data_IF_267011896266
#
_entry.id   IF_267011896266
#
_cell.length_a   1.000
_cell.length_b   1.000
_cell.length_c   1.000
_cell.angle_alpha   90.00
_cell.angle_beta   90.00
_cell.angle_gamma   90.00
#
_symmetry.space_group_name_H-M   'P 1'
#
loop_
_entity.id
_entity.type
_entity.pdbx_description
1 polymer ?
#
# COMPACT_ATOMS: atom_id res chain seq x y z
N UNK A 1 19.97 28.06 16.22
CA UNK A 1 20.14 27.09 16.80
C UNK A 1 18.57 26.27 16.72
N UNK A 2 18.83 24.91 16.17
CA UNK A 2 17.36 24.26 16.18
C UNK A 2 17.90 23.22 16.86
N UNK A 3 16.49 22.89 18.02
CA UNK A 3 16.42 22.37 19.24
C UNK A 3 17.41 20.91 18.93
N UNK A 4 17.88 20.23 19.27
CA UNK A 4 18.84 19.39 19.96
C UNK A 4 17.18 18.00 19.33
N UNK A 5 17.43 17.50 18.49
CA UNK A 5 16.54 16.44 17.98
C UNK A 5 16.94 15.03 18.94
N UNK A 6 16.46 14.96 20.18
CA UNK A 6 16.54 14.07 21.14
C UNK A 6 17.00 12.90 20.44
N UNK A 7 17.91 11.65 21.43
CA UNK A 7 18.22 10.27 20.73
C UNK A 7 17.69 9.49 19.91
N UNK A 8 17.83 9.62 18.80
CA UNK A 8 17.33 8.62 17.51
C UNK A 8 17.10 6.84 18.59
N UNK A 9 15.98 6.62 18.99
CA UNK A 9 15.78 4.76 19.55
C UNK A 9 15.91 4.42 17.64
N UNK A 10 16.60 3.65 17.99
CA UNK A 10 16.35 2.61 16.56
C UNK A 10 15.43 1.85 16.97
N UNK A 11 14.65 1.45 16.46
CA UNK A 11 13.19 0.22 15.90
C UNK A 11 13.37 -0.34 14.85
N UNK A 12 14.30 -1.61 14.96
CA UNK A 12 14.45 -2.58 13.79
C UNK A 12 13.53 -2.92 13.88
N UNK A 13 13.39 -2.87 11.81
CA UNK A 13 12.47 -4.07 11.31
C UNK A 13 13.09 -5.29 11.71
N UNK A 14 12.59 -6.37 12.46
CA UNK A 14 13.51 -7.62 12.76
C UNK A 14 12.32 -8.23 11.67
N UNK A 15 11.66 -8.20 11.52
CA UNK A 15 10.42 -9.08 10.48
C UNK A 15 9.70 -10.02 11.58
N UNK A 16 8.52 -10.55 11.04
CA UNK A 16 7.73 -11.55 12.21
C UNK A 16 8.83 -12.93 11.52
N UNK A 17 8.56 -13.71 13.41
CA UNK A 17 9.43 -15.10 13.22
C UNK A 17 9.20 -16.05 12.12
N UNK A 18 10.02 -16.21 11.88
CA UNK A 18 9.73 -17.85 11.25
C UNK A 18 9.06 -19.10 12.15
N UNK A 19 7.98 -19.53 12.45
CA UNK A 19 7.63 -20.90 13.40
C UNK A 19 8.41 -22.21 12.48
N UNK A 20 9.02 -22.56 14.03
CA UNK A 20 9.74 -23.64 13.47
C UNK A 20 8.84 -24.95 12.93
N UNK A 21 8.99 -25.52 11.61
CA UNK A 21 8.29 -26.53 11.51
C UNK A 21 9.13 -27.92 11.37
N UNK A 22 9.16 -27.88 12.98
CA UNK A 22 9.42 -29.71 13.61
C UNK A 22 8.73 -29.43 14.52
N UNK A 23 7.21 -29.90 14.92
CA UNK A 23 6.93 -30.41 16.47
C UNK A 23 6.16 -31.94 15.87
N UNK A 24 6.07 -32.15 14.72
CA UNK A 24 6.00 -33.57 14.70
C UNK A 24 7.08 -34.62 14.94
N UNK A 25 7.30 -35.39 16.27
CA UNK A 25 7.93 -36.48 16.88
C UNK A 25 8.78 -37.55 16.06
N UNK A 26 8.40 -37.36 14.59
CA UNK A 26 8.69 -38.78 14.07
C UNK A 26 9.92 -38.31 12.58
N UNK A 27 11.26 -37.97 12.83
CA UNK A 27 12.55 -38.19 12.58
C UNK A 27 13.69 -37.36 12.48
N UNK A 28 14.66 -37.71 13.71
CA UNK A 28 15.33 -37.04 14.28
C UNK A 28 16.83 -36.88 12.87
N UNK A 29 16.72 -35.66 11.85
CA UNK A 29 17.78 -35.41 11.00
C UNK A 29 18.58 -35.21 11.46
N UNK A 30 19.46 -35.54 11.45
CA UNK A 30 21.08 -35.27 11.95
C UNK A 30 21.93 -34.33 10.84
N UNK A 31 21.74 -32.84 11.55
CA UNK A 31 22.18 -31.71 10.63
C UNK A 31 22.86 -31.08 11.10
N UNK A 32 23.99 -30.91 11.57
CA UNK A 32 25.18 -30.53 12.32
C UNK A 32 26.40 -29.49 11.15
N UNK A 33 25.33 -28.51 10.22
CA UNK A 33 25.82 -28.27 9.33
C UNK A 33 25.38 -26.45 9.33
N UNK A 34 26.48 -26.00 8.74
CA UNK A 34 26.02 -24.25 8.58
C UNK A 34 24.61 -23.82 7.87
N UNK A 35 23.85 -24.93 6.59
CA UNK A 35 22.55 -24.34 6.66
C UNK A 35 21.57 -24.95 7.15
N UNK A 36 21.89 -25.40 8.62
CA UNK A 36 20.77 -26.41 9.40
C UNK A 36 19.88 -25.04 9.26
N UNK A 37 19.68 -24.06 9.55
CA UNK A 37 18.76 -22.77 9.11
C UNK A 37 18.10 -22.69 8.24
N UNK A 38 18.31 -22.85 6.84
CA UNK A 38 18.38 -22.56 5.62
C UNK A 38 16.64 -23.06 5.22
N UNK A 39 15.71 -23.88 5.52
CA UNK A 39 15.26 -24.99 5.64
C UNK A 39 13.76 -24.59 6.16
N UNK A 40 14.06 -23.30 6.68
CA UNK A 40 12.51 -22.85 7.54
C UNK A 40 11.03 -22.92 6.57
N UNK A 41 10.19 -23.05 6.80
CA UNK A 41 8.82 -23.12 5.73
C UNK A 41 7.99 -21.75 6.23
N UNK A 42 8.84 -20.62 5.26
CA UNK A 42 8.11 -19.25 5.31
C UNK A 42 6.84 -19.50 4.62
N UNK A 43 5.84 -18.64 6.01
CA UNK A 43 4.83 -18.46 6.06
C UNK A 43 4.37 -17.43 4.48
N UNK A 44 3.33 -17.91 3.93
CA UNK A 44 3.34 -17.49 2.13
C UNK A 44 2.38 -16.27 2.33
N UNK A 45 2.89 -15.18 1.89
CA UNK A 45 1.85 -14.45 1.66
C UNK A 45 0.53 -14.40 0.93
N UNK A 46 -0.78 -14.27 0.92
CA UNK A 46 -1.49 -14.83 0.37
C UNK A 46 -2.55 -13.41 -0.53
N UNK A 47 -3.05 -13.73 -1.95
CA UNK A 47 -4.21 -12.23 -2.08
C UNK A 47 -5.71 -12.52 -1.22
N UNK A 48 -5.49 -11.37 -0.73
CA UNK A 48 -6.98 -10.64 0.41
C UNK A 48 -7.81 -11.11 0.05
N UNK A 49 -8.44 -11.27 -1.09
CA UNK A 49 -9.89 -11.77 -1.43
C UNK A 49 -10.04 -13.16 -1.29
N UNK A 50 -8.65 -14.15 -1.82
CA UNK A 50 -8.89 -15.66 -1.63
C UNK A 50 -8.08 -15.61 0.23
N UNK A 51 -7.74 -14.99 0.15
CA UNK A 51 -7.39 -15.49 1.53
C UNK A 51 -8.83 -14.81 3.19
N UNK A 52 -9.16 -13.62 2.72
CA UNK A 52 -10.36 -13.50 3.58
C UNK A 52 -11.31 -14.28 3.49
N UNK A 53 -11.62 -14.62 2.43
CA UNK A 53 -12.92 -15.12 2.29
C UNK A 53 -12.90 -17.02 2.64
N UNK A 54 -11.48 -16.82 2.58
CA UNK A 54 -11.41 -18.95 3.62
C UNK A 54 -11.72 -19.33 4.59
N UNK A 55 -12.83 -19.70 5.19
CA UNK A 55 -12.89 -20.00 6.79
C UNK A 55 -11.82 -20.45 7.34
N UNK A 56 -10.84 -21.18 6.43
CA UNK A 56 -10.05 -21.85 7.80
C UNK A 56 -8.62 -20.45 8.10
N UNK A 57 -9.01 -19.22 7.29
CA UNK A 57 -8.15 -17.96 7.55
C UNK A 57 -9.01 -17.45 8.48
N UNK A 58 -10.19 -17.71 8.85
CA UNK A 58 -11.59 -16.52 10.16
C UNK A 58 -10.23 -16.27 10.99
N UNK A 59 -9.43 -16.96 11.85
CA UNK A 59 -8.55 -16.14 12.52
C UNK A 59 -7.88 -15.21 12.44
N UNK A 60 -7.39 -15.58 11.27
CA UNK A 60 -6.06 -14.35 11.27
C UNK A 60 -6.93 -13.16 10.40
N UNK A 61 -7.96 -13.53 9.83
CA UNK A 61 -8.55 -12.35 9.67
C UNK A 61 -9.02 -11.19 10.47
N UNK A 62 -9.66 -11.72 11.62
CA UNK A 62 -10.26 -11.22 12.92
C UNK A 62 -8.78 -10.39 13.35
N UNK A 63 -7.66 -11.62 13.64
CA UNK A 63 -6.71 -10.56 14.03
C UNK A 63 -5.85 -9.82 13.23
N UNK A 64 -5.98 -9.17 12.45
CA UNK A 64 -5.38 -8.46 11.18
C UNK A 64 -6.51 -7.32 11.61
N UNK A 65 -7.65 -7.93 11.44
CA UNK A 65 -9.11 -6.45 11.63
C UNK A 65 -8.88 -5.83 12.94
N UNK A 66 -9.08 -6.57 14.04
CA UNK A 66 -8.23 -6.00 15.29
C UNK A 66 -7.15 -5.00 15.82
N UNK A 67 -6.07 -5.59 15.55
CA UNK A 67 -4.37 -5.55 15.25
C UNK A 67 -4.26 -3.83 14.76
N UNK A 68 -5.00 -3.88 13.23
CA UNK A 68 -4.99 -2.57 12.47
C UNK A 68 -6.37 -1.90 13.16
N UNK A 69 -7.64 -2.00 13.47
CA UNK A 69 -8.20 -1.29 13.73
C UNK A 69 -7.05 -0.23 15.44
N UNK A 70 -6.74 -1.12 16.45
CA UNK A 70 -5.75 -0.38 17.36
C UNK A 70 -4.27 0.38 16.74
N UNK A 71 -3.83 0.10 15.94
CA UNK A 71 -2.77 0.90 15.28
C UNK A 71 -3.41 2.14 14.75
N UNK A 72 -4.61 2.54 14.07
CA UNK A 72 -5.72 3.57 13.62
C UNK A 72 -6.18 4.40 15.15
N UNK A 73 -6.25 3.58 15.71
CA UNK A 73 -6.46 4.10 16.90
C UNK A 73 -5.68 4.79 18.02
N UNK A 74 -4.35 4.67 17.87
CA UNK A 74 -3.33 4.83 18.60
C UNK A 74 -3.15 6.41 18.26
N UNK A 75 -2.67 6.87 19.77
CA UNK A 75 -2.48 8.64 19.44
C UNK A 75 -1.32 8.65 18.22
N UNK A 76 -1.53 9.61 17.35
CA UNK A 76 -0.64 10.22 16.18
C UNK A 76 0.78 10.36 16.40
N UNK A 77 1.29 11.00 17.81
CA UNK A 77 2.56 11.27 18.53
C UNK A 77 3.43 9.71 18.54
N UNK A 78 2.14 8.77 18.71
CA UNK A 78 3.03 7.18 19.13
C UNK A 78 3.90 6.62 17.52
N UNK A 79 5.01 6.38 17.70
CA UNK A 79 5.92 6.09 16.87
C UNK A 79 5.02 4.90 15.88
N UNK A 80 4.91 4.06 16.39
CA UNK A 80 3.96 2.48 15.78
C UNK A 80 2.49 3.06 15.54
N UNK A 81 2.09 4.29 15.63
CA UNK A 81 0.88 4.41 15.48
C UNK A 81 0.57 4.41 13.52
N UNK A 82 -0.52 4.04 12.93
CA UNK A 82 -0.97 4.26 11.04
C UNK A 82 -0.53 5.41 11.10
N UNK A 83 -0.81 6.28 11.71
CA UNK A 83 -0.66 7.80 11.56
C UNK A 83 0.88 7.78 11.01
N UNK A 84 1.81 7.72 11.80
CA UNK A 84 3.40 7.46 11.56
C UNK A 84 3.92 6.79 10.99
N UNK A 85 3.52 5.34 10.72
CA UNK A 85 3.96 4.78 9.63
C UNK A 85 3.40 5.41 8.25
N UNK A 86 1.96 6.07 8.12
CA UNK A 86 1.68 6.53 6.91
C UNK A 86 2.49 7.79 6.72
N UNK A 87 3.04 8.79 8.06
CA UNK A 87 3.07 10.12 7.55
C UNK A 87 4.62 10.17 7.69
N UNK A 88 5.58 8.80 7.74
CA UNK A 88 6.95 8.92 7.69
C UNK A 88 7.29 9.63 5.41
N UNK A 89 7.44 11.02 6.24
CA UNK A 89 8.24 11.46 4.74
C UNK A 89 9.15 10.60 4.62
N UNK A 90 9.81 10.75 3.26
CA UNK A 90 11.53 11.06 2.63
C UNK A 90 11.10 12.57 3.34
N UNK A 91 12.57 12.21 4.33
CA UNK A 91 12.45 13.33 5.07
C UNK A 91 12.61 14.30 3.78
N UNK A 92 12.22 15.59 3.45
CA UNK A 92 12.22 16.81 2.31
C UNK A 92 13.09 17.67 2.99
N UNK A 93 14.32 17.38 2.65
CA UNK A 93 15.34 19.02 3.10
C UNK A 93 16.00 18.75 1.23
N UNK A 94 16.11 17.31 0.61
CA UNK A 94 16.36 17.01 -0.73
C UNK A 94 15.40 16.33 -1.52
N UNK A 95 14.63 17.71 -2.09
CA UNK A 95 13.97 16.55 -3.35
C UNK A 95 14.75 16.25 -4.37
N UNK A 96 15.90 15.79 -4.14
CA UNK A 96 16.17 14.83 -5.54
C UNK A 96 15.70 13.96 -5.74
N UNK A 97 15.15 13.95 -7.71
CA UNK A 97 14.58 12.82 -8.13
C UNK A 97 15.41 12.13 -7.85
N UNK A 98 14.40 10.88 -7.04
CA UNK A 98 14.10 9.26 -6.81
C UNK A 98 15.61 9.41 -6.92
N UNK A 99 16.76 8.52 -6.43
CA UNK A 99 17.65 7.84 -6.78
C UNK A 99 17.05 6.68 -7.23
N UNK A 100 17.23 6.36 -8.52
CA UNK A 100 17.56 4.91 -9.15
C UNK A 100 17.47 3.47 -8.28
N UNK A 101 18.26 4.05 -7.95
CA UNK A 101 19.34 3.05 -6.62
C UNK A 101 18.55 2.71 -5.52
N UNK A 102 17.46 3.62 -4.75
CA UNK A 102 16.71 3.47 -3.47
C UNK A 102 15.46 3.19 -3.39
N UNK A 103 14.81 2.83 -4.47
CA UNK A 103 13.58 2.27 -4.77
C UNK A 103 13.49 0.75 -4.96
N UNK A 104 12.84 0.35 -4.06
CA UNK A 104 12.11 0.38 -3.76
C UNK A 104 12.00 -0.07 -2.47
N UNK A 105 13.21 0.58 -1.44
CA UNK A 105 13.28 0.33 -0.34
C UNK A 105 13.08 1.33 1.14
N UNK A 106 12.50 2.37 0.32
CA UNK A 106 12.24 3.59 1.30
C UNK A 106 11.09 3.36 2.25
N UNK A 107 11.21 2.51 3.30
CA UNK A 107 10.05 1.76 4.04
C UNK A 107 9.36 0.69 3.25
N UNK A 108 9.48 -0.59 3.49
CA UNK A 108 9.24 -1.66 2.58
C UNK A 108 7.66 -1.77 3.26
N UNK A 109 6.75 -2.41 2.64
CA UNK A 109 5.36 -2.75 3.56
C UNK A 109 5.85 -3.26 5.09
N UNK A 110 6.98 -4.19 4.91
CA UNK A 110 7.75 -4.82 5.88
C UNK A 110 7.20 -3.75 7.56
N UNK A 111 7.31 -3.12 7.51
CA UNK A 111 6.95 -1.83 8.74
C UNK A 111 5.43 -1.87 9.26
N UNK A 112 4.79 -1.64 8.60
CA UNK A 112 3.43 -1.77 8.69
C UNK A 112 2.97 -3.19 9.29
N UNK A 113 3.40 -4.25 8.27
CA UNK A 113 3.25 -5.75 8.89
C UNK A 113 3.67 -6.05 10.19
N UNK A 114 5.03 -5.51 10.25
CA UNK A 114 5.71 -6.24 11.68
C UNK A 114 5.07 -5.55 12.96
N UNK A 115 4.43 -4.22 12.54
CA UNK A 115 3.82 -3.46 13.13
C UNK A 115 2.13 -3.76 13.97
N UNK A 116 1.47 -4.43 13.18
CA UNK A 116 0.64 -5.34 13.01
C UNK A 116 0.53 -6.80 13.60
N UNK A 117 1.62 -7.20 13.17
CA UNK A 117 1.73 -8.58 13.61
C UNK A 117 2.17 -8.04 15.62
N UNK A 118 2.85 -7.46 15.68
CA UNK A 118 3.20 -6.62 17.12
C UNK A 118 1.67 -6.43 18.09
N UNK A 119 0.91 -5.97 17.59
CA UNK A 119 -0.09 -5.40 17.92
C UNK A 119 -1.12 -6.56 18.41
N UNK A 120 -1.32 -7.61 16.84
CA UNK A 120 -1.87 -9.35 17.07
C UNK A 120 -1.32 -9.66 18.85
N UNK A 121 0.26 -9.96 18.77
CA UNK A 121 0.69 -10.50 19.81
C UNK A 121 0.41 -9.82 21.39
N UNK A 122 0.91 -8.55 21.32
CA UNK A 122 1.26 -7.87 22.67
C UNK A 122 -0.60 -7.13 22.59
N UNK A 123 -1.35 -6.91 21.92
CA UNK A 123 -2.28 -6.32 22.03
C UNK A 123 -3.58 -6.87 21.85
N UNK A 124 -3.83 -7.65 21.29
CA UNK A 124 -5.15 -8.26 20.68
C UNK A 124 -5.01 -9.80 21.21
N UNK A 125 -4.29 -10.35 21.31
CA UNK A 125 -4.09 -11.98 21.74
C UNK A 125 -4.47 -12.23 23.05
N UNK A 126 -4.02 -11.44 23.83
CA UNK A 126 -3.77 -11.32 25.80
C UNK A 126 -5.02 -10.79 25.99
N UNK A 127 -6.11 -10.10 25.35
CA UNK A 127 -7.42 -9.82 25.78
C UNK A 127 -8.39 -11.32 25.20
N UNK A 128 -7.75 -12.49 24.52
CA UNK A 128 -8.44 -13.48 24.90
C UNK A 128 -8.61 -14.38 26.02
N UNK A 129 -9.49 -15.23 26.51
CA UNK A 129 -9.16 -16.05 27.53
C UNK A 129 -7.88 -17.54 27.43
N UNK A 130 -7.21 -17.08 28.66
CA UNK A 130 -6.08 -17.63 28.41
C UNK A 130 -6.08 -19.26 27.21
N UNK A 131 -7.01 -20.10 27.90
CA UNK A 131 -7.61 -20.90 27.22
C UNK A 131 -7.14 -21.46 25.29
N UNK A 132 -7.79 -20.22 25.03
CA UNK A 132 -7.63 -19.94 23.33
C UNK A 132 -6.23 -19.26 23.02
N UNK A 133 -5.67 -18.64 23.69
CA UNK A 133 -4.18 -17.47 23.63
C UNK A 133 -3.37 -18.51 22.78
N UNK A 134 -2.84 -19.47 22.88
CA UNK A 134 -1.90 -19.90 22.29
C UNK A 134 -2.13 -20.57 20.94
N UNK A 135 -3.73 -20.62 20.50
CA UNK A 135 -4.44 -21.25 19.17
C UNK A 135 -4.31 -20.15 18.33
N UNK A 136 -4.77 -18.49 19.19
CA UNK A 136 -4.54 -17.75 18.29
C UNK A 136 -3.13 -17.03 18.14
N UNK A 137 -2.06 -17.28 18.59
CA UNK A 137 -0.93 -16.90 18.99
C UNK A 137 -0.59 -17.70 17.27
N UNK A 138 -0.68 -18.88 17.05
CA UNK A 138 -0.26 -20.05 15.89
C UNK A 138 -0.77 -19.34 14.45
N UNK A 139 -1.79 -18.67 14.75
CA UNK A 139 -2.48 -17.87 13.98
C UNK A 139 -1.57 -17.09 13.06
N UNK A 140 -1.40 -15.48 14.05
CA UNK A 140 -0.96 -14.90 14.21
C UNK A 140 0.91 -15.07 13.47
N UNK A 141 1.18 -16.22 14.15
CA UNK A 141 2.83 -16.62 13.45
C UNK A 141 2.56 -16.94 12.10
N UNK A 142 1.50 -17.45 11.56
CA UNK A 142 1.61 -17.61 9.87
C UNK A 142 0.79 -16.61 8.92
N UNK A 143 0.55 -15.58 9.36
CA UNK A 143 -0.01 -14.76 8.97
C UNK A 143 1.37 -13.31 8.08
N UNK A 144 0.80 -13.29 7.13
CA UNK A 144 1.83 -11.99 6.22
C UNK A 144 0.23 -11.07 5.97
N UNK A 145 0.97 -9.82 5.81
CA UNK A 145 -0.08 -8.44 5.08
C UNK A 145 -0.55 -9.06 4.16
N UNK A 146 -1.39 -9.17 3.22
CA UNK A 146 -1.96 -9.45 2.28
C UNK A 146 -1.70 -8.72 1.08
N UNK A 147 -1.66 -9.41 -0.34
CA UNK A 147 -1.56 -8.34 -1.34
C UNK A 147 -2.67 -7.90 -2.19
N UNK A 148 -3.12 -7.04 -2.70
CA UNK A 148 -4.42 -6.91 -3.44
C UNK A 148 -3.77 -7.04 -5.16
N UNK A 149 -4.01 -8.06 -5.69
CA UNK A 149 -4.52 -8.60 -7.10
C UNK A 149 -5.01 -7.59 -7.95
N UNK A 150 -4.64 -6.41 -8.29
CA UNK A 150 -5.66 -5.75 -9.05
C UNK A 150 -5.67 -5.76 -10.51
N UNK A 151 -4.73 -7.60 -11.06
CA UNK A 151 -4.89 -7.68 -12.24
C UNK A 151 -6.09 -8.86 -12.74
N UNK A 152 -6.34 -9.29 -11.13
CA UNK A 152 -7.63 -10.39 -10.80
C UNK A 152 -8.97 -9.82 -10.86
N UNK A 153 -9.11 -8.83 -10.32
CA UNK A 153 -10.19 -8.20 -9.86
C UNK A 153 -10.13 -6.60 -10.00
N UNK A 154 -11.41 -6.02 -9.94
CA UNK A 154 -11.07 -4.53 -10.75
C UNK A 154 -11.51 -3.99 -9.28
N UNK A 155 -11.67 -3.96 -8.68
CA UNK A 155 -12.74 -3.69 -7.26
C UNK A 155 -11.86 -3.88 -6.11
N UNK A 156 -12.17 -2.68 -5.09
CA UNK A 156 -11.60 -2.79 -3.81
C UNK A 156 -11.89 -4.34 -3.08
N UNK A 157 -11.22 -4.72 -2.64
CA UNK A 157 -11.19 -6.01 -1.22
C UNK A 157 -12.49 -6.39 -1.09
N UNK A 158 -13.25 -7.52 -0.95
CA UNK A 158 -14.17 -7.66 -0.20
C UNK A 158 -14.29 -7.21 1.05
N UNK A 159 -12.81 -7.07 1.92
CA UNK A 159 -12.46 -6.74 3.35
C UNK A 159 -12.39 -5.14 3.50
N UNK A 160 -12.65 -4.26 2.73
CA UNK A 160 -12.39 -3.09 2.36
C UNK A 160 -14.13 -2.34 1.79
N UNK A 161 -14.74 -3.09 1.76
CA UNK A 161 -15.72 -2.75 0.84
C UNK A 161 -16.91 -2.17 1.77
N UNK A 162 -17.34 -2.70 2.82
CA UNK A 162 -18.11 -1.65 3.58
C UNK A 162 -17.25 -1.05 4.94
N UNK A 163 -18.57 0.36 5.32
CA UNK A 163 -17.91 0.63 6.27
C UNK A 163 -17.88 -0.20 8.07
N UNK A 164 -17.98 -0.95 7.91
CA UNK A 164 -17.85 -2.10 9.12
C UNK A 164 -17.63 -2.54 9.48
N UNK A 165 -17.09 -3.82 10.10
CA UNK A 165 -17.02 -5.51 9.83
C UNK A 165 -17.19 -5.87 11.67
N UNK A 166 -17.61 -7.12 11.94
CA UNK A 166 -17.81 -7.65 12.62
C UNK A 166 -16.86 -8.59 12.84
N UNK A 167 -16.63 -8.57 14.48
CA UNK A 167 -14.76 -9.24 15.19
C UNK A 167 -15.45 -9.96 16.22
N UNK A 168 -14.64 -10.68 16.69
CA UNK A 168 -15.07 -12.01 17.56
C UNK A 168 -15.02 -10.66 19.19
N UNK A 169 -15.89 -11.37 20.12
CA UNK A 169 -15.31 -10.40 21.42
C UNK A 169 -14.55 -10.71 22.15
N UNK A 170 -14.04 -10.36 23.01
CA UNK A 170 -12.59 -11.12 23.37
C UNK A 170 -12.88 -11.73 24.93
N UNK A 171 -14.57 -11.64 25.13
CA UNK A 171 -15.25 -12.04 26.32
C UNK A 171 -15.24 -14.29 25.74
N UNK A 172 -15.06 -13.95 24.51
CA UNK A 172 -14.95 -15.49 23.78
C UNK A 172 -16.38 -15.81 23.26
N UNK A 173 -17.49 -14.91 23.43
CA UNK A 173 -19.04 -15.26 23.54
C UNK A 173 -19.29 -13.91 22.53
N UNK A 174 -20.17 -14.29 21.21
CA UNK A 174 -20.08 -14.01 20.18
C UNK A 174 -19.20 -12.70 19.14
N UNK A 175 -19.97 -11.77 18.81
CA UNK A 175 -19.12 -10.72 17.76
C UNK A 175 -19.73 -8.98 18.29
N UNK A 176 -19.03 -8.35 18.08
CA UNK A 176 -19.14 -7.25 18.44
C UNK A 176 -18.81 -6.42 16.89
N UNK A 177 -19.93 -5.46 16.37
CA UNK A 177 -19.85 -4.75 15.19
C UNK A 177 -18.91 -3.58 15.38
N UNK A 178 -17.84 -2.85 14.73
CA UNK A 178 -16.65 -1.58 14.88
C UNK A 178 -16.39 -1.36 13.21
N UNK A 179 -15.69 -0.17 13.50
CA UNK A 179 -15.65 1.00 11.94
C UNK A 179 -14.85 -0.32 11.28
N UNK A 180 -14.63 -0.17 10.05
CA UNK A 180 -14.15 -1.11 9.36
C UNK A 180 -12.47 -0.49 8.77
N UNK A 181 -11.39 -0.63 9.73
CA UNK A 181 -9.80 0.07 9.06
C UNK A 181 -9.20 0.12 7.87
N UNK A 182 -10.20 -1.10 6.91
CA UNK A 182 -9.47 -0.94 5.36
C UNK A 182 -10.59 -0.25 5.08
N UNK A 183 -11.79 0.51 5.03
CA UNK A 183 -12.76 0.93 4.56
C UNK A 183 -12.43 2.29 4.55
N UNK A 184 -11.55 2.98 5.68
CA UNK A 184 -11.49 4.41 5.15
C UNK A 184 -10.37 4.85 6.35
N UNK A 185 -9.36 4.97 7.12
CA UNK A 185 -8.22 5.80 7.91
C UNK A 185 -9.08 7.10 8.22
N UNK A 186 -9.16 7.03 9.54
CA UNK A 186 -9.78 8.51 10.03
C UNK A 186 -8.74 8.82 11.34
N UNK A 187 -8.07 9.85 10.95
CA UNK A 187 -7.79 10.61 12.66
C UNK A 187 -8.25 10.23 13.77
N UNK A 188 -7.34 9.99 14.73
CA UNK A 188 -8.27 8.91 15.81
C UNK A 188 -8.39 10.49 16.99
N UNK A 189 -7.66 11.40 16.91
CA UNK A 189 -7.68 12.37 17.71
C UNK A 189 -9.02 13.76 16.86
N UNK A 190 -10.11 13.01 15.69
CA UNK A 190 -10.73 13.75 15.42
C UNK A 190 -10.16 15.35 14.76
N UNK A 191 -8.78 15.51 14.99
CA UNK A 191 -8.58 16.69 14.32
C UNK A 191 -8.35 16.89 12.93
N UNK A 192 -8.15 17.84 12.16
CA UNK A 192 -7.36 17.70 10.43
C UNK A 192 -6.06 16.95 10.47
N UNK A 193 -5.69 16.28 9.44
CA UNK A 193 -4.23 16.11 9.10
C UNK A 193 -3.37 17.46 9.23
N UNK A 194 -3.62 18.26 8.98
CA UNK A 194 -2.99 19.74 8.72
C UNK A 194 -2.39 19.74 10.41
N UNK A 195 -3.15 19.36 11.79
CA UNK A 195 -2.94 19.57 13.05
C UNK A 195 -1.27 18.96 13.17
N UNK A 196 -0.64 17.49 12.69
CA UNK A 196 0.32 16.98 12.42
C UNK A 196 1.27 17.62 10.88
N UNK A 197 0.74 18.23 10.26
CA UNK A 197 1.80 19.01 9.70
C UNK A 197 1.63 17.98 8.44
N UNK A 198 0.61 17.47 7.87
CA UNK A 198 0.21 16.52 7.00
C UNK A 198 -0.65 17.26 6.45
N UNK A 199 -0.69 17.04 4.80
CA UNK A 199 -1.29 17.31 3.42
C UNK A 199 -1.13 19.31 3.59
N UNK A 200 0.00 19.85 4.00
CA UNK A 200 0.25 21.27 3.71
C UNK A 200 0.46 21.28 2.08
N UNK A 201 1.27 20.02 1.34
CA UNK A 201 2.37 20.09 0.46
C UNK A 201 1.20 19.44 -1.34
N UNK A 202 1.21 20.30 -1.96
CA UNK A 202 0.21 19.54 -2.92
C UNK A 202 1.57 19.54 -3.92
N UNK A 203 1.87 18.55 -4.33
CA UNK A 203 3.43 18.60 -5.51
C UNK A 203 2.88 18.58 -6.60
N UNK A 204 1.41 18.19 -6.86
CA UNK A 204 0.76 18.35 -8.32
C UNK A 204 -0.17 19.51 -8.54
N UNK A 205 0.74 20.54 -8.09
CA UNK A 205 0.07 21.46 -8.61
C UNK A 205 0.02 21.92 -9.77
N UNK A 206 -0.59 21.59 -10.67
CA UNK A 206 -0.63 21.47 -11.98
C UNK A 206 -1.42 22.87 -12.58
N UNK A 207 -1.09 23.90 -14.07
CA UNK A 207 -2.05 24.82 -14.04
C UNK A 207 -3.57 24.44 -14.43
N UNK A 208 -3.95 22.84 -14.42
CA UNK A 208 -5.04 22.29 -14.42
C UNK A 208 -5.94 22.42 -13.49
N UNK A 209 -4.80 21.86 -12.16
CA UNK A 209 -5.64 21.67 -10.82
C UNK A 209 -5.52 23.16 -10.23
N UNK A 210 -6.08 24.02 -9.82
CA UNK A 210 -6.32 24.82 -8.81
C UNK A 210 -5.64 24.76 -7.67
N UNK A 211 -4.94 25.87 -6.70
CA UNK A 211 -4.84 25.77 -5.49
C UNK A 211 -5.49 25.25 -4.39
N UNK A 212 -6.53 25.75 -4.56
CA UNK A 212 -7.69 25.13 -3.78
C UNK A 212 -7.93 23.72 -4.23
N UNK A 213 -8.22 22.84 -4.99
CA UNK A 213 -8.78 22.26 -4.89
C UNK A 213 -8.88 20.79 -4.44
N UNK A 214 -7.83 20.55 -3.82
CA UNK A 214 -6.78 19.26 -3.01
C UNK A 214 -6.31 19.62 -1.59
N UNK A 215 -6.48 20.33 -0.53
CA UNK A 215 -6.25 20.60 0.50
C UNK A 215 -6.58 19.56 1.05
N UNK A 216 -5.58 18.56 0.94
CA UNK A 216 -5.92 17.29 2.02
C UNK A 216 -5.54 17.44 3.92
N UNK A 217 -5.09 18.49 3.97
CA UNK A 217 -4.80 19.02 5.30
C UNK A 217 -6.26 18.95 5.97
N UNK A 218 -7.19 19.56 5.71
CA UNK A 218 -8.21 19.74 6.47
C UNK A 218 -9.15 18.46 6.35
N UNK A 219 -8.66 16.73 6.03
CA UNK A 219 -9.40 16.01 6.14
C UNK A 219 -8.84 15.39 7.37
N UNK A 220 -10.21 14.59 8.26
CA UNK A 220 -10.23 13.68 9.33
C UNK A 220 -10.24 12.29 8.76
N UNK A 221 -10.61 12.35 7.46
CA UNK A 221 -10.69 10.74 7.05
C UNK A 221 -10.52 10.74 5.87
N UNK A 222 -9.77 9.48 5.20
CA UNK A 222 -9.06 9.13 3.62
C UNK A 222 -10.55 9.37 2.72
N UNK A 223 -10.07 9.75 1.49
CA UNK A 223 -11.16 9.48 0.34
C UNK A 223 -10.73 8.87 -0.91
N UNK A 224 -11.78 8.20 -1.36
CA UNK A 224 -11.58 7.55 -2.67
C UNK A 224 -12.81 8.15 -3.62
N UNK A 225 -12.22 8.58 -4.55
CA UNK A 225 -12.99 9.19 -5.53
C UNK A 225 -14.28 10.07 -5.31
N UNK A 226 -14.22 11.19 -4.26
CA UNK A 226 -15.09 12.36 -4.04
C UNK A 226 -15.90 12.67 -5.22
N UNK A 227 -16.80 13.37 -5.36
CA UNK A 227 -17.99 14.02 -6.02
C UNK A 227 -16.87 15.60 -6.17
N UNK A 228 -17.13 16.02 -6.98
CA UNK A 228 -16.86 17.79 -7.62
C UNK A 228 -17.74 18.26 -6.29
N UNK A 229 -18.78 18.21 -6.14
CA UNK A 229 -19.20 18.70 -4.61
C UNK A 229 -18.62 18.61 -3.26
N UNK A 230 -17.98 17.54 -3.19
CA UNK A 230 -17.95 16.65 -1.52
C UNK A 230 -16.13 17.18 -1.49
N UNK A 231 -15.32 17.71 -2.92
CA UNK A 231 -13.88 17.61 -2.32
C UNK A 231 -13.75 18.79 -2.12
N UNK A 232 -15.09 20.15 -2.27
CA UNK A 232 -14.53 21.72 -1.52
C UNK A 232 -13.91 21.49 -0.32
N UNK A 233 -12.86 22.05 -0.23
CA UNK A 233 -11.94 22.15 1.14
C UNK A 233 -12.88 22.60 2.31
N UNK A 234 -13.99 23.38 2.10
CA UNK A 234 -14.84 23.74 3.29
C UNK A 234 -16.43 22.97 3.73
N UNK A 235 -16.27 22.32 2.68
CA UNK A 235 -17.33 20.74 2.88
C UNK A 235 -17.23 19.94 3.94
N UNK A 236 -18.27 19.22 4.71
CA UNK A 236 -17.92 18.50 5.66
C UNK A 236 -17.77 16.77 5.24
N UNK A 237 -18.64 16.93 3.68
CA UNK A 237 -17.82 15.68 3.11
C UNK A 237 -16.68 15.58 2.92
N UNK A 238 -15.49 16.60 2.62
CA UNK A 238 -14.91 16.93 2.46
C UNK A 238 -13.50 16.19 3.87
N UNK A 239 -13.67 17.00 4.79
CA UNK A 239 -13.58 17.00 5.55
C UNK A 239 -13.57 15.52 6.68
N UNK A 240 -14.85 14.79 6.31
CA UNK A 240 -14.45 13.39 6.72
C UNK A 240 -14.53 12.27 6.22
N UNK A 241 -14.04 12.68 4.63
CA UNK A 241 -13.64 11.51 3.79
C UNK A 241 -14.92 11.07 3.15
N UNK A 242 -14.68 10.68 2.36
CA UNK A 242 -15.58 10.06 0.99
C UNK A 242 -15.30 9.11 0.49
N UNK A 243 -16.07 8.11 0.49
CA UNK A 243 -15.55 6.50 0.19
C UNK A 243 -16.03 6.05 -0.88
N UNK A 244 -16.01 6.19 -2.79
CA UNK A 244 -16.74 5.97 -3.39
C UNK A 244 -16.27 4.74 -4.26
N UNK A 245 -16.59 3.68 -3.28
CA UNK A 245 -15.56 1.75 -3.88
C UNK A 245 -16.03 1.49 -5.12
N UNK A 246 -17.50 2.15 -5.92
CA UNK A 246 -18.15 1.71 -7.05
C UNK A 246 -17.53 2.16 -8.19
N UNK A 247 -16.97 3.57 -8.24
CA UNK A 247 -15.93 4.27 -9.22
C UNK A 247 -14.47 4.09 -9.37
N UNK A 248 -14.01 3.13 -8.33
CA UNK A 248 -12.68 2.34 -7.95
C UNK A 248 -13.09 1.58 -9.41
N UNK A 249 -14.28 0.55 -9.37
CA UNK A 249 -14.55 -0.45 -10.34
C UNK A 249 -14.39 0.07 -11.66
N UNK A 250 -15.24 1.26 -11.67
CA UNK A 250 -15.97 1.66 -12.70
C UNK A 250 -14.38 2.08 -13.41
N UNK A 251 -13.45 2.98 -12.98
CA UNK A 251 -12.06 3.11 -13.69
C UNK A 251 -11.12 2.06 -14.12
N UNK A 252 -11.24 1.17 -13.29
CA UNK A 252 -10.73 -0.17 -13.71
C UNK A 252 -10.77 -0.97 -14.64
N UNK A 253 -12.32 -0.93 -15.21
CA UNK A 253 -12.95 -1.39 -16.72
C UNK A 253 -12.42 -0.39 -17.75
N UNK A 254 -11.86 0.86 -17.25
CA UNK A 254 -11.95 1.64 -18.38
C UNK A 254 -10.86 1.50 -18.98
N UNK A 255 -10.51 1.25 -20.27
CA UNK A 255 -9.11 1.20 -21.11
C UNK A 255 -8.41 3.08 -21.27
N UNK A 256 -9.40 4.03 -20.64
CA UNK A 256 -8.72 5.55 -21.08
C UNK A 256 -7.75 5.72 -20.18
N UNK A 257 -6.42 5.03 -20.06
CA UNK A 257 -5.27 5.57 -19.21
C UNK A 257 -4.68 7.66 -19.31
N UNK A 258 -5.80 8.16 -20.44
CA UNK A 258 -4.74 9.52 -20.24
C UNK A 258 -5.59 10.58 -19.56
N UNK A 259 -5.40 11.30 -19.12
CA UNK A 259 -5.81 12.38 -18.94
C UNK A 259 -7.11 13.16 -20.23
N UNK A 260 -8.05 13.38 -19.78
CA UNK A 260 -8.58 13.84 -21.05
C UNK A 260 -7.62 14.52 -21.76
N UNK A 261 -7.96 14.42 -23.04
CA UNK A 261 -6.86 14.96 -24.23
C UNK A 261 -5.98 14.46 -24.59
N UNK A 262 -5.27 13.18 -23.74
CA UNK A 262 -3.95 12.85 -24.35
C UNK A 262 -4.56 12.02 -25.51
N UNK A 263 -3.55 11.46 -26.05
CA UNK A 263 -3.16 9.62 -27.10
C UNK A 263 -3.81 9.04 -26.46
N UNK A 264 -3.99 8.03 -27.30
CA UNK A 264 -4.57 6.37 -26.51
C UNK A 264 -3.25 5.38 -26.63
N UNK A 265 -2.73 5.29 -25.53
CA UNK A 265 -1.80 4.03 -25.53
C UNK A 265 -2.43 2.74 -25.18
N UNK A 266 -1.92 2.07 -26.15
CA UNK A 266 -2.08 0.71 -26.18
C UNK A 266 -2.51 -0.68 -25.49
N UNK A 267 -1.97 -0.01 -24.51
CA UNK A 267 -1.52 -1.22 -23.12
C UNK A 267 -2.89 -2.21 -22.57
N UNK A 268 -3.89 -1.54 -22.39
CA UNK A 268 -5.26 -2.46 -22.57
C UNK A 268 -5.56 -2.45 -21.01
N UNK A 269 -5.75 -3.23 -20.35
CA UNK A 269 -6.41 -3.48 -18.76
C UNK A 269 -4.94 -3.68 -18.19
N UNK A 270 -5.12 -3.41 -16.70
CA UNK A 270 -3.86 -3.93 -15.84
C UNK A 270 -3.55 -5.01 -16.18
N UNK A 271 -4.24 -6.27 -16.05
CA UNK A 271 -3.63 -7.35 -16.53
C UNK A 271 -2.81 -7.43 -17.75
N UNK A 272 -3.38 -7.08 -18.93
CA UNK A 272 -2.63 -7.45 -20.38
C UNK A 272 -1.34 -6.22 -20.10
N UNK A 273 -0.82 -5.18 -19.60
CA UNK A 273 0.17 -4.21 -18.61
C UNK A 273 0.91 -4.86 -18.18
N UNK A 274 0.10 -6.37 -16.94
CA UNK A 274 1.44 -6.87 -16.13
C UNK A 274 1.90 -8.07 -16.62
N UNK A 275 0.95 -8.77 -17.89
CA UNK A 275 1.15 -9.72 -18.70
C UNK A 275 2.60 -9.61 -19.49
N UNK A 276 2.53 -8.39 -20.50
CA UNK A 276 3.59 -7.57 -21.07
C UNK A 276 4.73 -7.01 -20.67
N UNK A 277 5.14 -6.57 -19.27
CA UNK A 277 5.53 -6.17 -18.12
C UNK A 277 6.73 -7.57 -17.51
N UNK A 278 5.72 -8.50 -17.29
CA UNK A 278 6.69 -9.91 -17.47
C UNK A 278 7.44 -10.52 -18.21
N UNK A 279 6.83 -10.47 -19.59
CA UNK A 279 7.01 -11.18 -20.62
C UNK A 279 7.92 -10.50 -21.79
N UNK A 280 8.07 -9.77 -22.05
CA UNK A 280 8.49 -8.84 -22.64
C UNK A 280 10.41 -8.76 -22.20
N UNK A 281 11.23 -9.15 -22.89
CA UNK A 281 12.37 -8.74 -22.09
C UNK A 281 13.01 -7.58 -22.14
N UNK A 282 13.20 -7.39 -20.89
CA UNK A 282 13.30 -5.40 -20.29
C UNK A 282 14.29 -5.45 -19.51
N UNK A 283 15.58 -4.58 -19.70
CA UNK A 283 16.64 -4.30 -18.82
C UNK A 283 15.65 -3.71 -17.02
N UNK A 284 16.57 -4.41 -16.08
CA UNK A 284 16.35 -4.39 -14.83
C UNK A 284 16.11 -2.46 -14.59
N UNK A 285 16.82 -1.38 -14.75
CA UNK A 285 16.38 -0.35 -14.80
C UNK A 285 15.36 0.51 -15.58
N UNK A 286 15.08 -0.35 -16.66
CA UNK A 286 14.00 -0.33 -17.54
C UNK A 286 12.74 -0.19 -17.19
N UNK A 287 12.45 -2.07 -16.22
CA UNK A 287 11.71 -2.13 -16.04
C UNK A 287 11.09 -1.27 -14.54
N UNK A 288 11.87 -0.93 -14.04
CA UNK A 288 11.57 -0.99 -12.38
C UNK A 288 11.12 0.46 -12.09
N UNK A 289 11.56 1.28 -13.17
CA UNK A 289 11.34 3.08 -13.09
C UNK A 289 10.89 3.79 -14.06
N UNK A 290 9.96 4.91 -14.55
CA UNK A 290 9.60 6.08 -15.10
C UNK A 290 10.80 6.66 -15.17
N UNK A 291 11.78 6.97 -13.78
CA UNK A 291 12.94 7.84 -14.54
C UNK A 291 13.65 7.76 -15.98
N UNK A 292 13.78 6.81 -16.14
CA UNK A 292 13.98 6.34 -17.65
C UNK A 292 13.63 7.56 -18.94
N UNK A 293 12.42 8.23 -18.52
CA UNK A 293 11.96 8.78 -19.39
C UNK A 293 12.58 10.68 -18.97
N UNK A 294 13.04 10.86 -17.73
CA UNK A 294 13.51 11.89 -17.94
C UNK A 294 14.95 12.03 -18.30
N UNK A 295 15.47 11.43 -18.98
CA UNK A 295 17.32 11.46 -19.37
C UNK A 295 17.09 12.50 -20.23
N UNK A 296 18.38 13.01 -20.44
CA UNK A 296 18.61 14.12 -21.38
C UNK A 296 18.66 14.07 -22.62
N UNK A 297 18.77 12.81 -22.95
CA UNK A 297 19.41 12.23 -24.09
C UNK A 297 18.04 11.66 -25.21
N UNK A 298 16.33 11.14 -24.45
CA UNK A 298 15.28 11.15 -24.69
C UNK A 298 14.79 12.57 -24.90
N UNK A 299 15.19 13.70 -23.80
CA UNK A 299 14.18 15.05 -23.41
C UNK A 299 14.72 16.39 -24.64
N UNK A 300 15.03 16.16 -26.14
CA UNK A 300 14.51 17.55 -26.47
C UNK A 300 13.98 18.39 -26.66
N UNK A 301 14.24 19.60 -25.71
CA UNK A 301 13.14 20.52 -25.03
C UNK A 301 13.15 21.42 -26.27
N UNK A 302 13.85 21.15 -27.54
CA UNK A 302 13.74 22.42 -28.65
C UNK A 302 13.08 21.34 -29.97
N UNK A 303 12.64 19.93 -29.58
CA UNK A 303 12.31 18.84 -30.67
C UNK A 303 10.45 20.41 -30.72
N UNK A 304 10.40 20.10 -32.06
CA UNK A 304 8.82 20.69 -32.45
C UNK A 304 7.67 19.86 -31.65
N UNK A 305 6.81 20.34 -31.19
CA UNK A 305 5.50 19.66 -30.65
C UNK A 305 5.04 18.41 -31.24
N UNK A 306 5.05 18.51 -32.64
CA UNK A 306 4.45 17.02 -33.47
C UNK A 306 6.23 16.20 -33.43
N UNK A 307 7.06 15.95 -32.71
CA UNK A 307 8.05 14.95 -32.95
C UNK A 307 8.30 15.40 -31.27
N UNK A 308 8.05 15.90 -30.26
CA UNK A 308 7.68 15.13 -29.06
C UNK A 308 6.33 14.47 -28.74
N UNK A 309 5.51 14.66 -29.44
CA UNK A 309 4.48 13.87 -29.66
C UNK A 309 4.64 12.39 -30.41
N UNK A 310 5.31 12.71 -31.41
CA UNK A 310 5.58 11.21 -32.07
C UNK A 310 6.75 10.82 -31.39
N UNK A 311 7.16 11.40 -30.31
CA UNK A 311 8.44 10.60 -29.38
C UNK A 311 7.56 9.71 -28.34
N UNK A 312 6.43 10.13 -27.64
CA UNK A 312 5.83 10.17 -26.64
C UNK A 312 5.05 8.49 -27.51
N UNK A 313 4.84 8.42 -28.71
CA UNK A 313 3.96 7.67 -29.45
C UNK A 313 4.86 5.96 -29.97
N UNK A 314 6.44 6.53 -29.34
CA UNK A 314 7.41 5.01 -29.81
C UNK A 314 6.68 3.69 -28.55
N UNK A 315 6.24 2.78 -29.80
CA UNK A 315 5.21 1.92 -29.38
C UNK A 315 5.86 0.66 -29.17
N UNK A 316 6.80 0.99 -28.09
CA UNK A 316 7.48 -0.33 -27.67
C UNK A 316 7.34 -0.92 -25.83
N UNK A 317 6.74 -1.60 -25.73
CA UNK A 317 7.38 -2.47 -24.29
C UNK A 317 7.89 -2.36 -23.60
N UNK A 318 9.11 -2.62 -23.86
CA UNK A 318 10.52 -2.25 -23.67
C UNK A 318 10.78 -1.06 -23.21
N UNK A 319 10.26 0.30 -23.69
CA UNK A 319 10.54 1.38 -23.57
C UNK A 319 9.69 2.35 -22.60
N UNK A 320 8.15 2.06 -22.75
CA UNK A 320 7.17 2.56 -21.98
C UNK A 320 6.11 1.95 -21.18
N UNK A 321 6.35 0.73 -20.82
CA UNK A 321 5.60 0.00 -19.95
C UNK A 321 7.07 -0.20 -18.83
N UNK A 322 6.58 0.39 -17.33
CA UNK A 322 7.52 -0.47 -16.20
C UNK A 322 6.39 -0.47 -14.73
N UNK A 323 6.96 -1.05 -13.57
CA UNK A 323 6.47 -1.41 -12.62
C UNK A 323 6.43 0.04 -12.04
N UNK A 324 6.52 0.94 -12.26
CA UNK A 324 6.38 1.87 -11.63
C UNK A 324 5.34 2.82 -12.66
N UNK A 325 4.88 2.82 -13.64
CA UNK A 325 4.19 3.46 -14.39
C UNK A 325 2.59 2.70 -14.08
N UNK A 326 2.96 1.23 -13.62
CA UNK A 326 1.73 0.58 -13.48
C UNK A 326 1.18 0.94 -12.30
N UNK A 327 2.04 1.10 -11.03
CA UNK A 327 1.98 1.88 -10.03
C UNK A 327 1.18 2.79 -10.25
N UNK A 328 1.71 3.85 -10.53
CA UNK A 328 1.12 5.30 -11.04
C UNK A 328 -0.49 5.38 -10.99
N UNK A 329 -0.35 4.29 -12.50
CA UNK A 329 -1.76 3.56 -12.78
C UNK A 329 -2.74 3.72 -11.47
N UNK A 330 -2.66 2.76 -10.80
CA UNK A 330 -3.10 1.91 -10.22
C UNK A 330 -3.32 2.78 -8.99
N UNK A 331 -2.29 3.59 -8.41
CA UNK A 331 -2.96 4.82 -7.86
C UNK A 331 -3.80 5.91 -8.16
N UNK A 332 -3.75 6.33 -9.51
CA UNK A 332 -5.26 7.17 -9.72
C UNK A 332 -6.38 6.06 -10.23
N UNK A 333 -5.93 5.14 -10.45
CA UNK A 333 -7.53 4.16 -10.29
C UNK A 333 -8.15 3.75 -9.15
N UNK A 334 -7.24 4.09 -7.87
CA UNK A 334 -7.55 3.25 -6.39
C UNK A 334 -7.85 4.85 -5.77
N UNK A 335 -7.71 6.17 -6.29
CA UNK A 335 -7.71 7.31 -5.66
C UNK A 335 -9.05 8.26 -6.02
N UNK A 336 -8.72 8.60 -7.41
CA UNK A 336 -9.16 9.39 -8.46
C UNK A 336 -8.80 10.73 -7.71
N UNK A 337 -9.75 11.68 -7.24
CA UNK A 337 -9.32 12.97 -6.38
C UNK A 337 -9.47 12.77 -4.97
N UNK A 338 -9.08 11.14 -4.49
CA UNK A 338 -9.00 10.72 -3.12
C UNK A 338 -7.13 11.00 -2.97
N UNK A 339 -7.24 10.12 -1.83
CA UNK A 339 -5.71 10.05 -1.21
C UNK A 339 -4.98 9.56 -1.89
N UNK A 340 -5.50 8.48 -2.12
CA UNK A 340 -4.45 7.01 -2.85
C UNK A 340 -3.79 7.58 -4.11
N UNK A 341 -4.72 8.59 -4.84
CA UNK A 341 -3.71 9.13 -6.14
C UNK A 341 -2.76 10.58 -5.93
N UNK A 342 -2.39 10.51 -4.60
CA UNK A 342 -1.81 11.78 -4.22
C UNK A 342 -0.69 11.71 -3.32
N UNK A 343 0.55 11.05 -4.00
CA UNK A 343 1.96 10.88 -3.02
C UNK A 343 2.09 11.36 -1.78
N UNK A 344 1.93 13.00 -1.11
CA UNK A 344 1.65 13.17 0.12
C UNK A 344 1.42 12.45 0.91
N UNK A 345 -0.51 11.94 0.46
CA UNK A 345 -1.22 11.41 1.61
C UNK A 345 -1.84 10.29 1.04
N UNK A 346 -1.10 9.56 -0.08
CA UNK A 346 -1.57 7.79 -0.41
C UNK A 346 -1.44 7.21 0.88
N UNK A 347 -0.55 7.40 0.90
CA UNK A 347 0.21 5.95 2.59
C UNK A 347 -1.28 5.54 3.29
N UNK A 348 -2.16 7.07 3.94
CA UNK A 348 -2.80 6.91 4.80
C UNK A 348 -3.89 6.37 4.68
N UNK A 349 -4.35 5.64 2.91
CA UNK A 349 -5.63 5.30 2.81
C UNK A 349 -4.86 3.69 2.98
N UNK A 350 -5.85 2.66 3.64
CA UNK A 350 -5.43 1.35 4.15
C UNK A 350 -5.08 0.66 3.05
N UNK A 351 -5.70 1.18 1.74
CA UNK A 351 -5.52 0.02 0.09
C UNK A 351 -3.68 0.17 -0.25
N UNK A 352 -3.31 1.57 0.33
CA UNK A 352 -2.04 1.63 -0.35
C UNK A 352 -1.19 0.30 0.07
N UNK A 353 -1.19 0.20 1.23
CA UNK A 353 0.01 -1.70 1.92
C UNK A 353 -0.16 -2.43 1.19
N UNK A 354 -1.74 -2.89 0.61
CA UNK A 354 -1.91 -3.83 -0.21
C UNK A 354 -1.64 -3.85 -1.64
N UNK A 355 -1.37 -2.68 -2.00
CA UNK A 355 -1.11 -2.38 -3.20
C UNK A 355 0.09 -2.38 -3.75
N UNK A 356 1.08 -1.86 -2.45
CA UNK A 356 2.65 -1.95 -2.50
C UNK A 356 3.27 -3.12 -2.68
N UNK A 357 2.24 -4.23 -2.03
CA UNK A 357 3.25 -5.71 -1.25
C UNK A 357 2.52 -6.31 -3.50
N UNK A 358 1.75 -6.06 -4.02
CA UNK A 358 1.50 -6.43 -5.15
C UNK A 358 2.84 -5.86 -5.72
N UNK A 359 3.19 -4.65 -5.83
CA UNK A 359 4.44 -4.16 -6.58
C UNK A 359 5.30 -5.08 -6.33
N UNK A 360 5.25 -5.12 -4.92
CA UNK A 360 6.70 -5.98 -4.47
C UNK A 360 6.31 -7.42 -5.35
N UNK A 361 5.79 -8.02 -5.24
CA UNK A 361 5.25 -9.20 -5.86
C UNK A 361 5.59 -9.39 -7.20
N UNK A 362 5.39 -8.23 -7.88
CA UNK A 362 5.71 -8.35 -9.43
C UNK A 362 6.76 -7.88 -9.45
N UNK A 363 8.30 -6.98 -8.78
CA UNK A 363 9.31 -6.95 -8.77
C UNK A 363 10.40 -8.48 -7.99
N UNK A 364 10.11 -9.33 -7.06
CA UNK A 364 10.73 -10.67 -7.37
C UNK A 364 10.20 -11.13 -8.25
N UNK A 365 9.18 -11.30 -8.75
CA UNK A 365 8.70 -12.20 -9.56
C UNK A 365 9.63 -12.23 -11.00
N UNK A 366 9.88 -10.89 -11.40
CA UNK A 366 10.79 -10.67 -12.76
C UNK A 366 12.23 -10.89 -12.14
N UNK A 367 12.77 -10.39 -11.36
CA UNK A 367 14.09 -11.03 -10.46
C UNK A 367 14.49 -12.35 -10.96
N UNK A 368 13.40 -12.92 -10.42
CA UNK A 368 13.58 -14.26 -9.67
C UNK A 368 14.00 -15.32 -11.98
N UNK A 369 13.29 -14.17 -12.70
CA UNK A 369 13.61 -14.89 -14.52
C UNK A 369 14.43 -14.05 -14.67
N UNK A 370 15.46 -12.98 -14.02
CA UNK A 370 16.73 -11.93 -14.91
C UNK A 370 18.06 -12.87 -14.34
N UNK A 371 17.74 -14.36 -13.67
CA UNK A 371 18.60 -14.85 -12.90
C UNK A 371 19.08 -15.99 -13.69
N UNK A 372 18.41 -16.26 -14.96
CA UNK A 372 18.45 -17.37 -16.33
C UNK A 372 19.15 -16.91 -17.32
#
# INVERSE_FOLDING_TARGET
MAPDAGPYEYYPIVGIPVPDTDSDERIPVPDSGPCAGTNKKVPVRQDIDEWSTNQRNKRQVDLFVLALEKLQKMDPNERLSAFQLAGTKPTTKDITPWKAEEWPLTLPPSGIQQSIYEAMVNEVIPNFPRAQQSNWKKEADQWRLPYRDWTRTNRVPELAKYPTITVPKYDGAGVNRIDNPLFQFRNPTEKPMISAGVGSDNPWETADNNEEDMKFGSCIGTSRWPDEVDRKPDTEAWRQGVVNNYKVADKFRSTNWAREGGPEKPYGTTAEMVFRLLTVPIEYITFATTKIWSAPERTNKYAPEEAKRANKLNLSVDEDLNLEFIHNYVHGCAGGDGHMANVPVAAFDPLFWLHHWQVLILLFSRIAVFDH
#
